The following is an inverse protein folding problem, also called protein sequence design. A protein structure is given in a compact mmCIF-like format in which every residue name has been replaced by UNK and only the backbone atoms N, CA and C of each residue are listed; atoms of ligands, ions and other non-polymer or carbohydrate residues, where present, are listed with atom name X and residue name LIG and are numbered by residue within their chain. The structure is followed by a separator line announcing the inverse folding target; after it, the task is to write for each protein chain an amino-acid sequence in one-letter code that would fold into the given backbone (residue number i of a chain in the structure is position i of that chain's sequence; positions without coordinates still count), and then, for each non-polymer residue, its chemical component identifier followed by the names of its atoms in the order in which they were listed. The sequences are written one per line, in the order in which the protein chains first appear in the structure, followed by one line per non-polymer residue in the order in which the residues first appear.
data_IF_092367703815
#
_entry.id   IF_092367703815
#
_cell.length_a   1.000
_cell.length_b   1.000
_cell.length_c   1.000
_cell.angle_alpha   90.00
_cell.angle_beta   90.00
_cell.angle_gamma   90.00
#
_symmetry.space_group_name_H-M   'P 1'
#
loop_
_entity.id
_entity.type
_entity.pdbx_description
1 polymer ?
#
# COMPACT_ATOMS: atom_id res chain seq x y z
N UNK A 1 -6.15 5.85 -2.97
CA UNK A 1 -5.41 4.55 -2.55
C UNK A 1 -5.92 3.37 -2.39
N UNK A 2 -6.95 3.05 -1.91
CA UNK A 2 -7.73 1.53 -1.38
C UNK A 2 -7.79 1.18 -2.91
N UNK A 3 -8.20 1.91 -3.85
CA UNK A 3 -8.56 1.39 -5.35
C UNK A 3 -7.53 1.12 -6.24
N UNK A 4 -6.12 1.90 -5.88
CA UNK A 4 -4.79 1.17 -6.73
C UNK A 4 -4.55 -0.27 -6.07
N UNK A 5 -4.71 -0.69 -5.12
CA UNK A 5 -4.12 -1.85 -4.97
C UNK A 5 -5.11 -3.11 -5.10
N UNK A 6 -6.93 -2.76 -4.68
CA UNK A 6 -7.69 -3.79 -5.05
C UNK A 6 -7.85 -3.91 -7.05
N UNK A 7 -7.45 -2.67 -7.60
CA UNK A 7 -7.04 -2.78 -9.20
C UNK A 7 -5.76 -3.55 -9.79
N UNK A 8 -4.70 -3.60 -9.05
CA UNK A 8 -3.82 -4.27 -9.16
C UNK A 8 -4.00 -5.82 -8.81
N UNK A 9 -4.46 -6.01 -8.02
CA UNK A 9 -5.06 -7.31 -7.90
C UNK A 9 -6.15 -8.09 -8.62
N UNK A 10 -7.35 -7.27 -9.05
CA UNK A 10 -8.09 -7.73 -10.00
C UNK A 10 -7.86 -7.65 -11.33
N UNK A 11 -6.99 -6.13 -11.48
CA UNK A 11 -5.70 -6.97 -13.34
C UNK A 11 -5.27 -8.35 -13.20
N UNK A 12 -4.48 -8.64 -12.08
CA UNK A 12 -3.64 -9.75 -12.06
C UNK A 12 -4.57 -11.21 -12.26
N UNK A 13 -5.97 -11.28 -11.70
CA UNK A 13 -6.78 -12.01 -12.04
C UNK A 13 -7.95 -12.47 -13.07
N UNK A 14 -7.89 -10.50 -13.24
CA UNK A 14 -8.57 -11.10 -14.63
C UNK A 14 -7.54 -11.52 -15.84
N UNK A 15 -6.58 -10.96 -16.14
CA UNK A 15 -5.33 -12.15 -17.05
C UNK A 15 -5.45 -12.92 -16.43
N UNK A 16 -6.21 -13.86 -15.76
CA UNK A 16 -5.78 -15.27 -15.55
C UNK A 16 -4.43 -15.51 -14.57
N UNK A 17 -3.71 -14.43 -14.02
CA UNK A 17 -2.26 -14.14 -13.14
C UNK A 17 -2.80 -14.57 -11.84
N UNK A 18 -1.96 -15.58 -11.05
CA UNK A 18 -1.78 -15.45 -9.94
C UNK A 18 -1.10 -14.28 -9.33
N UNK A 19 -2.34 -13.34 -8.02
CA UNK A 19 -1.82 -11.92 -7.80
C UNK A 19 -0.30 -12.41 -7.08
N UNK A 20 0.67 -11.54 -7.23
CA UNK A 20 2.29 -11.87 -6.27
C UNK A 20 1.82 -11.82 -5.00
N UNK A 21 2.99 -12.58 -4.04
CA UNK A 21 2.70 -12.01 -2.56
C UNK A 21 3.13 -10.89 -1.91
N UNK A 22 3.55 -9.82 -3.21
CA UNK A 22 3.98 -8.22 -2.62
C UNK A 22 2.70 -7.78 -3.11
N UNK A 23 1.79 -7.95 -3.97
CA UNK A 23 0.50 -7.01 -4.12
C UNK A 23 -0.44 -7.57 -2.86
N UNK A 24 -0.49 -8.94 -2.64
CA UNK A 24 -1.50 -9.49 -1.57
C UNK A 24 -1.03 -8.63 -0.34
N UNK A 25 0.54 -8.78 0.09
CA UNK A 25 1.53 -8.27 0.98
C UNK A 25 0.56 -6.80 1.44
N UNK A 26 0.89 -5.94 0.56
CA UNK A 26 0.47 -4.73 0.47
C UNK A 26 -0.83 -4.20 0.25
N UNK A 27 -1.84 -5.20 -0.21
CA UNK A 27 -3.46 -5.29 0.34
C UNK A 27 -3.47 -5.43 1.23
N UNK A 28 -3.19 -6.14 2.05
CA UNK A 28 -2.96 -6.44 3.33
C UNK A 28 -2.64 -5.30 4.55
N UNK A 29 -2.13 -4.55 3.95
CA UNK A 29 -1.27 -3.65 5.20
C UNK A 29 -2.25 -2.51 4.92
N UNK A 30 -2.56 -2.09 3.66
CA UNK A 30 -3.56 -0.97 3.45
C UNK A 30 -4.96 -1.30 4.06
N UNK A 31 -5.80 -2.84 3.91
CA UNK A 31 -6.89 -3.07 4.72
C UNK A 31 -6.68 -2.94 6.25
N UNK A 32 -5.24 -3.09 6.90
CA UNK A 32 -4.83 -3.01 8.52
C UNK A 32 -5.38 -1.60 8.71
N UNK A 33 -4.19 -0.81 8.15
CA UNK A 33 -4.45 0.01 8.36
C UNK A 33 -5.74 1.36 7.81
N UNK A 34 -6.82 0.81 6.86
CA UNK A 34 -7.63 1.45 6.67
C UNK A 34 -9.02 1.20 7.84
N UNK A 35 -8.69 0.14 8.11
CA UNK A 35 -9.66 -0.88 9.54
C UNK A 35 -9.33 -0.13 11.25
N UNK A 36 -7.56 0.69 11.08
CA UNK A 36 -7.61 1.73 12.01
C UNK A 36 -7.73 3.16 12.11
N UNK A 37 -8.54 3.55 12.97
CA UNK A 37 -9.36 4.70 12.54
C UNK A 37 -8.32 5.89 12.65
N UNK A 38 -6.92 5.41 12.49
CA UNK A 38 -5.58 6.57 12.61
C UNK A 38 -5.08 6.77 11.24
N UNK A 39 -5.62 7.73 10.86
CA UNK A 39 -5.03 8.27 8.99
C UNK A 39 -3.71 8.41 9.16
N UNK A 40 -2.64 8.75 10.17
CA UNK A 40 -1.35 9.31 10.40
C UNK A 40 -0.30 7.45 9.95
N UNK A 41 -1.06 6.47 9.94
CA UNK A 41 -0.85 5.13 9.49
C UNK A 41 -0.56 4.84 7.48
N UNK A 42 -1.27 6.04 7.00
CA UNK A 42 -1.68 5.90 5.85
C UNK A 42 -0.70 6.77 4.99
N UNK A 43 0.22 7.62 5.76
CA UNK A 43 1.42 8.38 5.05
C UNK A 43 2.72 7.36 5.11
N UNK A 44 3.11 6.69 4.08
CA UNK A 44 4.41 6.02 4.47
C UNK A 44 5.51 7.38 4.85
N UNK A 45 5.57 7.28 6.34
CA UNK A 45 6.71 8.21 6.73
C UNK A 45 8.08 7.69 5.44
N UNK A 46 7.53 8.83 4.25
CA UNK A 46 9.12 9.24 3.73
C UNK A 46 9.71 10.21 4.65
N UNK A 47 11.11 9.40 5.48
CA UNK A 47 11.58 10.22 6.59
C UNK A 47 12.29 11.40 5.69
N UNK A 48 12.07 12.87 5.74
CA UNK A 48 12.52 13.92 5.42
C UNK A 48 14.00 13.19 4.87
N UNK A 49 15.21 13.90 4.07
CA UNK A 49 16.30 13.91 3.71
C UNK A 49 16.59 14.85 5.19
N UNK A 50 17.60 13.99 5.94
CA UNK A 50 18.59 15.08 6.69
C UNK A 50 19.14 16.51 5.91
N UNK A 51 18.08 17.51 5.87
CA UNK A 51 18.98 18.68 5.62
C UNK A 51 20.00 19.25 6.45
N UNK A 52 21.36 18.41 6.83
CA UNK A 52 22.24 19.25 7.94
C UNK A 52 22.83 20.12 7.28
N UNK A 53 22.33 21.45 7.26
CA UNK A 53 23.38 22.30 6.97
C UNK A 53 24.61 22.88 8.18
N UNK A 54 25.87 22.82 7.74
CA UNK A 54 26.97 22.86 8.71
C UNK A 54 27.63 23.81 8.02
#
# INVERSE_FOLDING_TARGET
MRDLYANEIAAAVHEGRTPTAHQLASWARYRAMAASDDPAQLIPSSSPPETGRS
#
